data_IF_001438487242
#
_entry.id   IF_001438487242
#
_cell.length_a   1.000
_cell.length_b   1.000
_cell.length_c   1.000
_cell.angle_alpha   90.00
_cell.angle_beta   90.00
_cell.angle_gamma   90.00
#
_symmetry.space_group_name_H-M   'P 1'
#
loop_
_entity.id
_entity.type
_entity.pdbx_description
1 polymer ?
#
# COMPACT_ATOMS: atom_id res chain seq x y z
N UNK A 1 -14.66 -11.89 -1.00
CA UNK A 1 -14.24 -10.16 -0.03
C UNK A 1 -13.31 -10.23 -0.76
N UNK A 2 -11.81 -10.44 -0.77
CA UNK A 2 -10.60 -10.28 -0.76
C UNK A 2 -10.30 -10.08 -2.47
N UNK A 3 -10.86 -10.78 -3.69
CA UNK A 3 -10.60 -10.86 -4.69
C UNK A 3 -11.12 -9.05 -5.48
N UNK A 4 -11.95 -8.66 -4.68
CA UNK A 4 -12.15 -7.39 -5.48
C UNK A 4 -11.20 -6.41 -4.78
N UNK A 5 -10.69 -6.45 -3.71
CA UNK A 5 -9.73 -5.51 -3.38
C UNK A 5 -8.51 -5.74 -4.41
N UNK A 6 -7.95 -6.90 -4.41
CA UNK A 6 -6.76 -7.43 -5.54
C UNK A 6 -7.04 -6.83 -6.80
N UNK A 7 -7.98 -7.01 -7.54
CA UNK A 7 -8.67 -6.21 -8.59
C UNK A 7 -8.45 -5.34 -8.67
N UNK A 8 -8.89 -4.16 -7.91
CA UNK A 8 -8.48 -2.46 -7.57
C UNK A 8 -7.49 -2.05 -7.65
N UNK A 9 -6.47 -2.65 -6.72
CA UNK A 9 -4.86 -2.56 -6.56
C UNK A 9 -4.50 -2.73 -8.36
N UNK A 10 -4.79 -3.83 -8.76
CA UNK A 10 -4.66 -4.24 -10.28
C UNK A 10 -4.55 -3.06 -10.96
N UNK A 11 -5.63 -2.79 -11.15
CA UNK A 11 -6.51 -1.22 -12.23
C UNK A 11 -5.61 -0.15 -11.67
N UNK A 12 -5.57 0.32 -10.34
CA UNK A 12 -4.73 1.36 -9.98
C UNK A 12 -3.31 1.34 -10.60
N UNK A 13 -2.62 0.25 -10.27
CA UNK A 13 -1.26 0.20 -10.64
C UNK A 13 -0.95 0.04 -12.46
N UNK A 14 -2.20 -0.17 -12.98
CA UNK A 14 -2.41 -0.37 -14.87
C UNK A 14 -2.16 1.16 -14.99
N UNK A 15 -3.20 1.89 -14.54
CA UNK A 15 -3.64 3.16 -14.71
C UNK A 15 -2.43 4.22 -14.17
N UNK A 16 -1.64 3.89 -13.16
CA UNK A 16 -0.57 4.76 -12.73
C UNK A 16 0.74 4.55 -13.82
N UNK A 17 0.82 3.11 -14.35
CA UNK A 17 2.06 3.17 -15.42
C UNK A 17 1.47 3.64 -17.01
N UNK A 18 0.06 4.11 -17.26
CA UNK A 18 -0.61 4.82 -18.24
C UNK A 18 0.09 6.29 -18.08
N UNK A 19 -0.22 6.42 -17.03
CA UNK A 19 -0.40 7.96 -16.86
C UNK A 19 0.90 8.72 -17.06
N UNK A 20 1.81 7.69 -16.27
CA UNK A 20 3.64 7.89 -16.28
C UNK A 20 4.39 7.56 -17.86
N UNK A 21 3.30 7.19 -18.71
CA UNK A 21 3.70 7.08 -19.95
C UNK A 21 4.54 5.97 -19.97
N UNK A 22 5.80 6.24 -21.31
CA UNK A 22 6.78 5.09 -21.70
C UNK A 22 7.63 5.06 -21.02
N UNK A 23 8.35 3.75 -20.63
CA UNK A 23 9.30 3.41 -19.81
C UNK A 23 8.67 3.05 -18.09
N UNK A 24 7.75 3.66 -18.14
CA UNK A 24 6.98 3.88 -16.37
C UNK A 24 7.34 1.95 -15.86
N UNK A 25 7.03 1.11 -16.81
CA UNK A 25 7.06 -0.15 -15.81
C UNK A 25 8.36 -0.59 -15.65
N UNK A 26 9.36 0.19 -16.73
CA UNK A 26 11.03 -0.39 -16.41
C UNK A 26 11.12 0.22 -15.16
N UNK A 27 11.43 1.81 -14.98
CA UNK A 27 11.66 2.06 -13.47
C UNK A 27 10.95 1.75 -12.45
N UNK A 28 9.61 1.04 -12.50
CA UNK A 28 9.08 0.73 -11.51
C UNK A 28 9.68 -0.88 -10.56
N UNK A 29 9.86 -1.36 -12.07
CA UNK A 29 10.68 -2.61 -12.13
C UNK A 29 11.89 -2.71 -11.42
N UNK A 30 13.02 -1.63 -11.72
CA UNK A 30 14.13 -1.25 -11.28
C UNK A 30 14.07 -0.48 -9.25
N UNK A 31 13.15 0.38 -9.53
CA UNK A 31 12.80 0.36 -8.15
C UNK A 31 12.77 -0.32 -6.79
N UNK A 32 11.77 -1.67 -7.18
CA UNK A 32 11.10 -2.74 -6.76
C UNK A 32 12.27 -3.49 -6.38
N UNK A 33 13.34 -3.51 -7.44
CA UNK A 33 14.51 -4.45 -7.34
C UNK A 33 14.15 -6.04 -7.82
N UNK A 34 12.88 -5.70 -8.72
CA UNK A 34 12.62 -7.14 -9.79
C UNK A 34 12.35 -7.16 -10.71
N UNK A 35 12.44 -8.16 -11.69
CA UNK A 35 12.41 -7.91 -13.30
C UNK A 35 11.04 -7.73 -13.97
N UNK A 36 11.34 -6.83 -15.15
CA UNK A 36 9.96 -6.31 -15.57
C UNK A 36 8.78 -6.65 -15.53
N UNK A 37 8.93 -7.92 -16.58
CA UNK A 37 8.24 -9.29 -16.25
C UNK A 37 7.40 -9.23 -15.46
N UNK A 38 7.31 -9.40 -14.35
CA UNK A 38 7.05 -9.61 -12.81
C UNK A 38 5.61 -8.45 -13.16
N UNK A 39 6.21 -7.12 -13.03
CA UNK A 39 5.11 -5.40 -13.10
C UNK A 39 4.40 -6.30 -14.40
N UNK A 40 4.17 -6.79 -15.57
CA UNK A 40 3.13 -7.47 -16.26
C UNK A 40 2.76 -8.39 -15.77
N UNK A 41 3.12 -9.35 -14.89
CA UNK A 41 1.91 -10.23 -14.33
C UNK A 41 1.94 -9.89 -13.36
N UNK A 42 1.68 -9.03 -12.76
CA UNK A 42 0.76 -8.22 -11.48
C UNK A 42 0.01 -7.47 -12.05
N UNK A 43 -0.44 -6.70 -13.17
CA UNK A 43 -1.13 -6.19 -14.05
C UNK A 43 -1.57 -7.35 -15.15
N UNK A 44 -1.60 -8.05 -15.77
CA UNK A 44 -2.10 -9.00 -16.49
C UNK A 44 -1.95 -10.58 -15.85
N UNK A 45 -2.96 -11.27 -16.06
CA UNK A 45 -3.01 -12.88 -15.41
C UNK A 45 -2.36 -13.32 -16.50
N UNK A 46 -1.86 -14.49 -16.25
CA UNK A 46 -1.41 -15.55 -17.45
C UNK A 46 -2.62 -16.65 -18.10
N UNK A 47 -2.73 -17.21 -19.36
CA UNK A 47 -3.56 -17.24 -19.92
C UNK A 47 -4.71 -18.43 -19.14
N UNK A 48 -4.00 -19.14 -18.14
CA UNK A 48 -5.09 -19.65 -16.90
C UNK A 48 -4.95 -18.98 -16.24
N UNK A 49 -5.75 -17.40 -16.01
CA UNK A 49 -5.63 -16.56 -15.02
C UNK A 49 -5.64 -16.25 -14.06
N UNK A 50 -4.20 -16.27 -13.69
CA UNK A 50 -3.24 -16.63 -11.92
C UNK A 50 -2.84 -14.98 -12.46
N UNK A 51 -3.11 -14.64 -11.99
CA UNK A 51 -2.46 -13.19 -11.47
C UNK A 51 -1.61 -13.15 -10.80
N UNK A 52 -0.18 -12.63 -10.53
CA UNK A 52 0.88 -12.62 -9.30
C UNK A 52 -0.04 -11.85 -7.96
N UNK A 53 -0.14 -12.46 -7.03
CA UNK A 53 -0.15 -11.24 -5.86
C UNK A 53 0.31 -10.27 -5.71
N UNK A 54 0.35 -8.73 -4.99
CA UNK A 54 0.77 -7.96 -5.07
C UNK A 54 1.03 -8.14 -3.53
N UNK A 55 2.34 -7.99 -2.33
CA UNK A 55 2.69 -8.22 -1.42
C UNK A 55 2.07 -7.11 -0.81
N UNK A 56 2.49 -6.85 0.72
CA UNK A 56 2.38 -5.52 1.26
C UNK A 56 3.51 -4.56 1.54
N UNK A 57 4.56 -5.02 1.49
CA UNK A 57 5.95 -4.52 1.29
C UNK A 57 5.73 -3.75 -0.52
N UNK A 58 5.43 -4.24 -1.47
CA UNK A 58 5.89 -4.25 -2.72
C UNK A 58 4.79 -2.79 -2.91
N UNK A 59 3.25 -2.90 -2.33
CA UNK A 59 2.60 -2.14 -2.48
C UNK A 59 2.73 -0.52 -1.80
N UNK A 60 3.58 -0.79 -0.30
CA UNK A 60 3.74 0.56 0.15
C UNK A 60 5.22 1.01 -0.65
N UNK A 61 5.73 0.15 -1.50
CA UNK A 61 7.13 1.06 -2.25
C UNK A 61 6.38 1.34 -3.58
N UNK A 62 5.29 0.81 -4.00
CA UNK A 62 4.43 1.64 -5.48
C UNK A 62 4.13 2.47 -4.76
N UNK A 63 3.18 2.97 -3.99
CA UNK A 63 2.64 4.07 -3.26
C UNK A 63 3.99 5.45 -3.13
N UNK A 64 4.89 4.96 -2.82
CA UNK A 64 5.81 5.95 -2.68
C UNK A 64 6.45 5.89 -4.11
N UNK A 65 6.93 5.23 -5.01
CA UNK A 65 7.26 5.60 -6.45
C UNK A 65 6.24 6.73 -7.39
N UNK A 66 5.05 6.29 -7.23
CA UNK A 66 3.91 7.41 -7.87
C UNK A 66 3.31 8.32 -6.98
N UNK A 67 4.26 8.19 -5.69
CA UNK A 67 3.60 9.29 -4.61
C UNK A 67 1.94 9.55 -4.46
N UNK A 68 1.57 8.56 -4.69
CA UNK A 68 0.03 8.26 -4.61
C UNK A 68 -0.95 7.18 -3.83
N UNK A 69 -1.66 6.77 -2.86
CA UNK A 69 -2.06 5.71 -2.44
C UNK A 69 -2.69 5.29 -3.24
N UNK A 70 -2.72 3.92 -3.44
CA UNK A 70 -3.61 2.75 -3.71
C UNK A 70 -4.77 2.64 -3.25
N UNK A 71 -6.17 2.31 -3.60
CA UNK A 71 -7.05 2.18 -3.10
C UNK A 71 -7.62 0.98 -2.07
N UNK A 72 -8.42 2.05 -1.02
CA UNK A 72 -7.83 1.30 0.01
C UNK A 72 -6.75 0.76 1.20
N UNK A 73 -6.49 1.85 0.63
CA UNK A 73 -4.31 1.40 1.58
C UNK A 73 -4.94 2.30 2.94
N UNK A 74 -5.66 3.33 3.56
CA UNK A 74 -6.08 4.00 4.62
C UNK A 74 -7.66 3.95 4.82
N UNK A 75 -8.46 3.15 4.73
CA UNK A 75 -9.85 2.58 4.52
C UNK A 75 -10.09 2.44 6.30
N UNK A 76 -9.42 2.02 7.09
CA UNK A 76 -9.99 2.12 8.48
C UNK A 76 -9.08 2.96 9.11
N UNK A 77 -7.99 3.77 8.61
CA UNK A 77 -7.20 4.68 9.66
C UNK A 77 -8.15 6.08 9.65
N UNK A 78 -8.51 6.19 10.96
CA UNK A 78 -8.72 7.49 10.99
C UNK A 78 -8.22 8.44 11.53
N UNK A 79 -8.30 9.30 9.92
CA UNK A 79 -7.30 10.21 9.12
C UNK A 79 -7.30 11.39 10.13
N UNK A 80 -7.87 11.83 11.31
CA UNK A 80 -8.41 12.82 12.23
C UNK A 80 -7.23 12.48 13.35
N UNK A 81 -7.29 11.01 14.22
CA UNK A 81 -6.20 10.68 14.39
C UNK A 81 -4.93 10.50 14.02
N UNK A 82 -4.69 10.07 12.82
CA UNK A 82 -3.46 10.42 12.57
C UNK A 82 -2.53 11.81 12.27
N UNK A 83 -3.62 12.52 12.26
CA UNK A 83 -3.53 14.09 11.76
C UNK A 83 -3.34 14.99 13.46
N UNK A 84 -3.56 14.44 14.18
CA UNK A 84 -3.66 14.66 15.75
C UNK A 84 -1.91 14.11 15.84
N UNK A 85 -1.60 12.96 15.94
CA UNK A 85 -0.56 12.13 16.44
C UNK A 85 0.28 12.63 15.46
N UNK A 86 0.53 12.51 13.97
CA UNK A 86 1.65 13.49 13.18
C UNK A 86 2.29 14.64 13.91
N UNK A 87 0.98 15.86 14.20
CA UNK A 87 1.70 16.87 14.64
C UNK A 87 1.86 17.19 16.31
N UNK A 88 2.19 15.92 17.00
CA UNK A 88 2.21 15.69 18.47
C UNK A 88 3.75 16.09 18.50
N UNK A 89 4.48 16.41 19.47
CA UNK A 89 5.70 16.14 20.09
C UNK A 89 6.47 14.90 20.39
N UNK A 90 7.66 14.51 19.93
CA UNK A 90 8.19 12.65 20.31
C UNK A 90 7.81 12.39 21.78
N UNK A 91 7.72 13.08 22.82
CA UNK A 91 7.30 12.66 24.32
C UNK A 91 5.88 12.32 24.12
N UNK A 92 5.11 13.32 23.16
CA UNK A 92 3.31 13.27 23.40
C UNK A 92 3.23 11.89 22.65
N UNK A 93 3.80 11.93 21.52
CA UNK A 93 3.80 10.24 20.55
C UNK A 93 3.99 9.37 21.85
N UNK A 94 5.13 9.40 22.43
CA UNK A 94 5.27 7.84 23.33
C UNK A 94 3.87 7.87 24.33
N UNK A 95 3.52 8.82 25.19
CA UNK A 95 2.33 8.52 25.75
C UNK A 95 0.79 7.94 24.84
N UNK A 96 0.86 8.77 23.95
CA UNK A 96 -0.38 8.38 23.44
C UNK A 96 -0.18 6.39 23.48
N UNK A 97 1.15 6.03 22.40
CA UNK A 97 1.33 4.74 22.20
C UNK A 97 1.12 4.11 23.73
N UNK A 98 1.66 4.78 24.36
CA UNK A 98 1.32 4.09 26.24
C UNK A 98 0.21 3.43 26.24
N UNK A 99 -0.21 4.83 26.21
CA UNK A 99 -2.32 4.76 26.74
C UNK A 99 -2.82 3.60 25.54
N UNK A 100 -2.64 3.49 24.31
CA UNK A 100 -2.90 2.45 23.75
C UNK A 100 -2.65 0.96 24.42
N UNK A 101 -1.35 0.86 24.33
CA UNK A 101 -1.22 -0.53 25.20
C UNK A 101 -2.24 -0.52 26.14
N UNK A 102 -1.93 0.42 27.56
CA UNK A 102 -2.53 0.12 28.48
C UNK A 102 -4.30 -0.59 28.09
N UNK A 103 -5.27 0.48 27.59
CA UNK A 103 -6.26 0.04 26.64
C UNK A 103 -6.13 -1.56 26.18
N UNK A 104 -5.26 -2.12 25.29
CA UNK A 104 -5.19 -3.26 24.72
C UNK A 104 -5.21 -4.14 25.83
N UNK A 105 -4.49 -3.74 27.03
CA UNK A 105 -4.52 -4.78 27.93
C UNK A 105 -5.54 -5.00 29.04
N UNK A 106 -6.33 -3.49 29.16
CA UNK A 106 -7.52 -3.59 29.59
C UNK A 106 -9.06 -4.27 29.25
N UNK A 107 -8.61 -4.66 27.53
CA UNK A 107 -9.65 -5.49 26.64
C UNK A 107 -9.63 -6.95 27.15
N UNK A 108 -8.82 -7.45 27.70
CA UNK A 108 -8.83 -8.77 27.93
C UNK A 108 -9.02 -9.22 29.20
N UNK A 109 -8.99 -8.55 30.38
CA UNK A 109 -10.16 -8.77 31.51
C UNK A 109 -11.40 -8.70 31.04
#
# INVERSE_FOLDING_TARGET
>A
MSSNIEKSIQQWLEKKLEERGHGAQVELAAYLGIHQSTISRMINPYKNGKSRSISIGELVKMAKFFNDPPPNFFTDVDQEFMNFYRDLSEENKRSVVSYIEFLRQSKDK
#
